data_IF_081325325290
#
_entry.id   IF_081325325290
#
_cell.length_a   1.000
_cell.length_b   1.000
_cell.length_c   1.000
_cell.angle_alpha   90.00
_cell.angle_beta   90.00
_cell.angle_gamma   90.00
#
_symmetry.space_group_name_H-M   'P 1'
#
loop_
_entity.id
_entity.type
_entity.pdbx_description
1 polymer ?
#
# COMPACT_ATOMS: atom_id res chain seq x y z
N UNK A 1 -18.62 1.67 -57.44
CA UNK A 1 -17.17 1.33 -56.14
C UNK A 1 -17.58 2.61 -55.01
N UNK A 2 -18.56 1.94 -53.81
CA UNK A 2 -18.68 2.96 -52.68
C UNK A 2 -18.77 1.97 -51.16
N UNK A 3 -17.68 2.49 -50.84
CA UNK A 3 -17.37 1.66 -49.16
C UNK A 3 -17.29 3.29 -48.07
N UNK A 4 -19.24 2.38 -47.59
CA UNK A 4 -18.54 3.32 -46.65
C UNK A 4 -18.19 3.03 -45.23
N UNK A 5 -17.16 3.86 -45.02
CA UNK A 5 -16.40 3.66 -43.83
C UNK A 5 -16.96 4.15 -42.62
N UNK A 6 -17.76 3.46 -41.65
CA UNK A 6 -18.25 4.32 -40.63
C UNK A 6 -16.93 4.24 -39.49
N UNK A 7 -16.39 5.41 -39.54
CA UNK A 7 -15.46 5.41 -38.60
C UNK A 7 -16.21 5.16 -37.01
N UNK A 8 -16.11 4.81 -36.29
CA UNK A 8 -16.24 4.22 -34.84
C UNK A 8 -15.65 5.30 -33.84
N UNK A 9 -15.91 6.09 -33.60
CA UNK A 9 -15.26 7.04 -32.21
C UNK A 9 -15.48 6.61 -31.56
N UNK A 10 -13.96 5.64 -30.58
CA UNK A 10 -13.41 5.19 -29.62
C UNK A 10 -13.29 5.90 -28.67
N UNK A 11 -14.22 6.49 -27.56
CA UNK A 11 -13.92 7.39 -26.67
C UNK A 11 -13.42 6.69 -25.64
N UNK A 12 -12.16 7.26 -25.07
CA UNK A 12 -11.30 6.69 -24.26
C UNK A 12 -11.66 7.64 -22.70
N UNK A 13 -12.60 6.68 -21.98
CA UNK A 13 -12.72 7.08 -20.39
C UNK A 13 -11.65 6.94 -20.13
N UNK A 14 -10.58 8.22 -19.72
CA UNK A 14 -9.63 7.93 -18.86
C UNK A 14 -10.37 8.21 -17.09
N UNK A 15 -10.24 6.84 -17.06
CA UNK A 15 -10.62 6.47 -15.61
C UNK A 15 -8.75 7.00 -14.59
N UNK A 16 -9.19 8.41 -14.15
CA UNK A 16 -8.55 8.75 -13.44
C UNK A 16 -8.92 7.86 -11.68
N UNK A 17 -8.19 6.48 -12.10
CA UNK A 17 -7.97 5.88 -10.44
C UNK A 17 -7.49 6.67 -9.40
N UNK A 18 -8.15 6.87 -7.99
CA UNK A 18 -7.51 6.81 -6.89
C UNK A 18 -5.55 6.76 -6.92
N UNK A 19 -5.08 7.98 -6.42
CA UNK A 19 -3.60 7.73 -6.31
C UNK A 19 -3.81 6.39 -5.37
N UNK A 20 -2.38 5.53 -6.04
CA UNK A 20 -1.84 4.15 -4.93
C UNK A 20 -2.57 3.85 -3.80
N UNK A 21 -3.52 3.21 -3.30
CA UNK A 21 -4.14 3.12 -1.94
C UNK A 21 -4.18 1.72 -2.20
N UNK A 22 -3.41 1.01 -1.77
CA UNK A 22 -3.67 -0.81 -1.19
C UNK A 22 -4.28 -1.15 -0.79
N UNK A 23 -5.98 -1.28 -1.69
CA UNK A 23 -7.10 -1.98 -0.92
C UNK A 23 -7.13 -3.65 -1.26
N UNK A 24 -7.32 -4.10 0.31
CA UNK A 24 -7.45 -5.40 0.31
C UNK A 24 -8.70 -6.01 0.21
N UNK A 25 -9.04 -6.72 -0.53
CA UNK A 25 -10.10 -7.69 -0.32
C UNK A 25 -10.37 -8.11 0.89
N UNK A 26 -9.94 -8.79 2.09
CA UNK A 26 -10.42 -8.82 3.24
C UNK A 26 -10.23 -7.69 4.17
N UNK A 27 -9.36 -6.68 4.47
CA UNK A 27 -9.08 -5.58 5.50
C UNK A 27 -9.31 -4.30 5.30
N UNK A 28 -9.30 -4.16 4.08
CA UNK A 28 -9.80 -2.76 3.00
C UNK A 28 -8.98 -1.80 3.16
N UNK A 29 -9.23 -0.80 2.52
CA UNK A 29 -8.03 0.31 2.36
C UNK A 29 -7.19 0.66 2.95
N UNK A 30 -5.52 0.93 3.05
CA UNK A 30 -4.71 1.21 3.96
C UNK A 30 -5.25 2.61 4.99
N UNK A 31 -5.22 3.75 3.78
CA UNK A 31 -5.66 4.93 3.63
C UNK A 31 -6.47 5.61 4.15
N UNK A 32 -7.79 4.89 3.89
CA UNK A 32 -9.16 5.02 4.17
C UNK A 32 -10.23 4.23 5.25
N UNK A 33 -9.70 3.05 5.36
CA UNK A 33 -10.28 2.05 6.55
C UNK A 33 -9.15 1.19 7.83
N UNK A 34 -9.57 1.62 8.39
CA UNK A 34 -8.70 0.66 10.08
C UNK A 34 -9.03 -0.73 10.04
N UNK A 35 -8.45 -1.27 9.81
CA UNK A 35 -7.76 -2.15 10.38
C UNK A 35 -8.50 -2.92 11.40
N UNK A 36 -8.89 -3.79 11.54
CA UNK A 36 -9.18 -4.66 12.95
C UNK A 36 -8.31 -5.64 12.99
N UNK A 37 -8.15 -5.70 14.08
CA UNK A 37 -6.76 -6.55 14.89
C UNK A 37 -7.15 -8.10 14.97
N UNK A 38 -8.32 -8.39 15.01
CA UNK A 38 -9.15 -9.72 14.52
C UNK A 38 -8.54 -10.49 13.34
N UNK A 39 -8.60 -9.77 12.11
CA UNK A 39 -8.30 -10.24 11.07
C UNK A 39 -7.01 -10.10 11.11
N UNK A 40 -6.00 -9.24 11.71
CA UNK A 40 -4.58 -9.20 11.30
C UNK A 40 -4.02 -10.17 11.76
N UNK A 41 -4.66 -11.10 12.97
CA UNK A 41 -4.13 -11.73 13.78
C UNK A 41 -3.79 -13.19 13.22
N UNK A 42 -5.13 -13.46 11.45
CA UNK A 42 -4.56 -14.59 10.86
C UNK A 42 -3.30 -14.39 9.67
N UNK A 43 -2.77 -13.35 9.40
CA UNK A 43 -1.97 -13.14 8.70
C UNK A 43 -0.42 -13.75 9.41
N UNK A 44 0.37 -14.44 8.35
CA UNK A 44 1.49 -14.60 8.81
C UNK A 44 2.82 -13.04 9.35
N UNK A 45 3.60 -13.42 10.19
CA UNK A 45 4.89 -12.32 10.22
C UNK A 45 5.33 -11.64 9.16
N UNK A 46 5.24 -12.46 7.97
CA UNK A 46 6.26 -11.93 6.45
C UNK A 46 4.69 -10.85 6.21
N UNK A 47 3.36 -11.44 6.38
CA UNK A 47 2.58 -10.50 5.62
C UNK A 47 1.87 -9.32 6.56
N UNK A 48 2.14 -8.99 7.47
CA UNK A 48 2.05 -8.22 8.65
C UNK A 48 3.07 -7.04 8.43
N UNK A 49 4.46 -7.55 8.13
CA UNK A 49 5.75 -6.99 7.58
C UNK A 49 5.39 -5.98 6.69
N UNK A 50 4.44 -7.04 5.55
CA UNK A 50 4.22 -6.22 3.89
C UNK A 50 3.42 -5.64 3.84
N UNK A 51 2.40 -5.47 4.78
CA UNK A 51 1.83 -4.40 5.27
C UNK A 51 1.95 -3.37 5.49
N UNK A 52 2.51 -3.27 6.84
CA UNK A 52 3.17 -2.26 7.39
C UNK A 52 4.43 -1.30 6.36
N UNK A 53 4.64 -2.15 6.02
CA UNK A 53 6.29 -1.61 4.77
C UNK A 53 5.50 -0.83 3.46
N UNK A 54 4.43 -1.47 2.89
CA UNK A 54 3.44 -1.48 1.72
C UNK A 54 3.15 0.31 2.34
N UNK A 55 2.74 0.76 3.39
CA UNK A 55 2.42 1.76 3.78
C UNK A 55 3.35 3.05 4.12
N UNK A 56 4.50 2.46 4.35
CA UNK A 56 5.62 3.02 4.40
C UNK A 56 6.31 3.67 2.72
N UNK A 57 6.01 2.62 1.98
CA UNK A 57 6.76 2.58 0.84
C UNK A 57 5.70 3.54 -0.27
N UNK A 58 4.42 3.52 -0.03
CA UNK A 58 3.81 4.51 -0.76
C UNK A 58 3.51 5.62 -0.52
N UNK A 59 4.03 5.88 0.49
CA UNK A 59 4.61 7.57 1.32
C UNK A 59 5.43 7.91 1.30
N UNK A 60 6.31 7.17 0.18
CA UNK A 60 7.71 7.40 -0.25
C UNK A 60 9.01 7.16 0.04
N UNK A 61 8.87 6.47 1.30
CA UNK A 61 10.05 6.28 2.43
C UNK A 61 10.86 5.60 1.58
N UNK A 62 12.35 5.75 1.64
CA UNK A 62 13.35 5.49 0.92
C UNK A 62 14.15 4.59 2.53
N UNK A 63 14.09 3.01 2.03
CA UNK A 63 14.28 1.99 3.01
C UNK A 63 15.84 1.70 2.78
N UNK A 64 16.14 1.31 4.49
CA UNK A 64 17.36 1.33 4.88
C UNK A 64 18.14 -0.22 4.73
N UNK A 65 17.34 -1.22 4.90
CA UNK A 65 17.51 -2.31 5.49
C UNK A 65 17.25 -3.20 4.02
N UNK A 66 18.41 -4.21 3.82
CA UNK A 66 18.63 -5.06 2.71
C UNK A 66 17.23 -5.60 2.30
N UNK A 67 16.84 -6.46 3.08
CA UNK A 67 15.50 -7.31 2.96
C UNK A 67 14.20 -6.25 2.13
N UNK A 68 14.05 -5.11 2.19
CA UNK A 68 12.80 -3.64 2.28
C UNK A 68 13.35 -3.62 1.32
N UNK A 69 14.88 -3.04 0.62
CA UNK A 69 14.85 -2.38 -0.68
C UNK A 69 15.20 -3.63 -1.68
N UNK A 70 15.02 -4.70 -1.28
CA UNK A 70 15.45 -5.88 -2.31
C UNK A 70 13.46 -6.41 -2.68
N UNK A 71 12.70 -6.04 -1.61
CA UNK A 71 11.13 -6.77 -1.81
C UNK A 71 10.42 -5.04 -2.54
N UNK A 72 10.67 -4.04 -1.90
CA UNK A 72 9.78 -3.09 -2.45
C UNK A 72 10.87 -1.58 -3.56
N UNK A 73 11.91 -1.79 -3.10
CA UNK A 73 12.46 -1.45 -3.91
C UNK A 73 13.08 0.23 -3.51
N UNK A 74 14.24 1.24 -4.07
CA UNK A 74 13.73 2.45 -3.83
C UNK A 74 13.62 3.27 -4.51
N UNK A 75 13.10 3.10 -6.05
CA UNK A 75 13.39 3.80 -7.11
C UNK A 75 11.93 4.91 -6.96
N UNK A 76 12.68 6.01 -7.04
CA UNK A 76 11.25 6.81 -6.74
C UNK A 76 11.37 7.38 -5.52
N UNK A 77 11.79 6.35 -4.46
CA UNK A 77 11.52 7.18 -3.10
C UNK A 77 12.01 9.05 -2.57
N UNK A 78 11.90 9.65 -1.57
CA UNK A 78 12.06 10.88 -1.16
C UNK A 78 12.45 11.17 -0.01
N UNK A 79 11.89 10.23 0.54
CA UNK A 79 11.87 10.30 2.60
C UNK A 79 12.66 9.51 3.08
N UNK A 80 13.97 9.98 3.60
CA UNK A 80 15.22 8.90 4.36
C UNK A 80 14.94 8.84 5.01
N UNK A 81 14.17 9.51 6.17
CA UNK A 81 13.61 9.14 7.35
C UNK A 81 12.22 8.71 7.54
N UNK A 82 12.21 7.28 8.40
CA UNK A 82 10.83 6.95 8.40
C UNK A 82 10.13 7.89 9.27
N UNK A 83 10.43 8.15 10.99
CA UNK A 83 9.71 8.66 11.26
C UNK A 83 9.28 10.67 10.54
N UNK A 84 9.77 10.94 9.29
CA UNK A 84 9.69 11.79 8.47
C UNK A 84 8.49 11.79 7.38
N UNK A 85 8.07 10.33 7.04
CA UNK A 85 7.09 9.84 6.34
C UNK A 85 5.74 10.13 6.64
N UNK A 86 4.98 11.27 5.78
CA UNK A 86 3.89 11.52 6.32
C UNK A 86 2.72 10.68 6.20
N UNK A 87 2.42 10.34 7.19
CA UNK A 87 1.10 9.13 7.14
C UNK A 87 -0.05 10.01 7.58
N UNK A 88 -1.36 10.09 7.20
CA UNK A 88 -2.95 10.24 7.16
C UNK A 88 -3.11 9.80 8.75
N UNK A 89 -4.08 10.30 9.39
CA UNK A 89 -4.54 9.49 10.42
C UNK A 89 -5.13 8.08 10.39
N UNK A 90 -5.69 7.53 9.61
CA UNK A 90 -6.16 5.96 9.25
C UNK A 90 -4.86 5.16 9.29
N UNK A 91 -3.74 5.40 8.32
CA UNK A 91 -2.35 4.72 8.14
C UNK A 91 -1.10 4.50 9.55
N UNK A 92 -1.46 5.81 9.99
CA UNK A 92 -1.03 5.89 11.86
C UNK A 92 -1.20 4.83 12.18
N UNK A 93 -3.02 4.91 12.66
CA UNK A 93 -3.52 4.05 13.25
C UNK A 93 -3.55 2.30 12.97
N UNK A 94 -3.17 2.06 11.49
CA UNK A 94 -3.00 0.61 10.83
C UNK A 94 -1.59 0.43 11.22
N UNK A 95 -0.51 1.44 11.10
CA UNK A 95 0.58 0.78 11.62
C UNK A 95 0.87 0.26 12.70
N UNK A 96 0.10 1.42 13.73
CA UNK A 96 0.37 0.75 15.35
C UNK A 96 -0.49 -0.70 15.12
N UNK A 97 -1.78 -0.47 14.79
CA UNK A 97 -2.36 -1.87 14.75
C UNK A 97 -1.33 -3.16 14.33
N UNK A 98 -0.81 -3.33 13.24
CA UNK A 98 0.02 -4.05 12.83
C UNK A 98 1.15 -4.40 13.65
N UNK A 99 1.79 -3.25 14.25
CA UNK A 99 2.86 -3.45 15.45
C UNK A 99 2.37 -3.95 16.77
N UNK A 100 1.36 -3.78 16.93
CA UNK A 100 0.73 -4.52 18.00
C UNK A 100 0.56 -5.89 17.64
N UNK A 101 0.14 -6.55 16.62
CA UNK A 101 0.06 -8.08 16.52
C UNK A 101 1.65 -8.39 16.15
N UNK A 102 2.57 -7.78 15.96
CA UNK A 102 3.49 -8.61 15.10
C UNK A 102 4.25 -8.35 16.55
N UNK A 103 4.48 -7.92 17.65
CA UNK A 103 4.74 -7.90 18.68
C UNK A 103 4.37 -8.82 19.99
N UNK A 104 2.90 -9.36 19.49
CA UNK A 104 2.07 -10.13 20.27
C UNK A 104 2.30 -11.38 19.72
N UNK A 105 2.57 -11.89 18.26
CA UNK A 105 3.10 -12.79 17.65
C UNK A 105 4.72 -13.32 17.61
N UNK A 106 5.62 -12.15 18.00
CA UNK A 106 6.77 -12.12 18.65
C UNK A 106 7.86 -12.25 16.83
N UNK A 107 6.83 -11.72 15.99
CA UNK A 107 7.58 -11.37 14.53
C UNK A 107 8.73 -10.87 14.90
N UNK A 108 10.18 -11.25 13.85
CA UNK A 108 11.46 -10.72 13.81
C UNK A 108 11.85 -9.87 12.48
#
# INVERSE_FOLDING_TARGET
>A
MHIRTLAVALAMVLAAGPAMANCYEQIGCDDSDTFRKIDLRQFSCQVLWDLRNSIYHQNGYCFKTQRAISYFGNKGCYVDDQAGVKLNAIERQNVATIQSVEKAKGCQ
#
